data_IF_272110792406
#
_entry.id   IF_272110792406
#
_cell.length_a   1.000
_cell.length_b   1.000
_cell.length_c   1.000
_cell.angle_alpha   90.00
_cell.angle_beta   90.00
_cell.angle_gamma   90.00
#
_symmetry.space_group_name_H-M   'P 1'
#
loop_
_entity.id
_entity.type
_entity.pdbx_description
1 polymer ?
#
# COMPACT_ATOMS: atom_id res chain seq x y z
N UNK A 1 -16.30 -13.22 2.51
CA UNK A 1 -15.31 -12.55 0.97
C UNK A 1 -14.42 -12.16 1.77
N UNK A 2 -13.16 -11.70 1.42
CA UNK A 2 -12.00 -11.77 2.18
C UNK A 2 -12.03 -9.93 2.22
N UNK A 3 -11.49 -9.38 3.45
CA UNK A 3 -11.12 -7.93 3.25
C UNK A 3 -10.12 -7.48 2.59
N UNK A 4 -10.42 -6.58 1.56
CA UNK A 4 -9.17 -5.84 0.67
C UNK A 4 -8.28 -4.89 1.43
N UNK A 5 -7.32 -5.06 2.06
CA UNK A 5 -6.46 -4.29 2.75
C UNK A 5 -5.63 -3.77 1.69
N UNK A 6 -5.33 -2.31 2.04
CA UNK A 6 -3.98 -1.60 1.10
C UNK A 6 -2.19 -1.47 1.58
N UNK A 7 -2.00 -1.59 0.46
CA UNK A 7 -0.36 -2.40 0.73
C UNK A 7 0.24 -1.57 2.48
N UNK A 8 -0.46 -0.32 2.84
CA UNK A 8 -0.12 0.43 4.28
C UNK A 8 0.13 -0.56 5.87
N UNK A 9 -0.80 -1.14 5.46
CA UNK A 9 -1.10 -2.15 6.40
C UNK A 9 -0.01 -3.58 6.61
N UNK A 10 0.94 -3.79 5.63
CA UNK A 10 1.41 -4.77 5.57
C UNK A 10 2.48 -4.75 7.02
N UNK A 11 2.75 -3.46 7.62
CA UNK A 11 3.57 -3.71 9.03
C UNK A 11 2.75 -4.08 9.90
N UNK A 12 1.56 -4.17 10.22
CA UNK A 12 1.08 -4.67 11.02
C UNK A 12 0.64 -6.52 10.39
N UNK A 13 -0.13 -6.11 9.25
CA UNK A 13 -0.04 -7.79 9.10
C UNK A 13 1.05 -8.82 9.45
N UNK A 14 2.53 -8.19 9.19
CA UNK A 14 3.61 -9.20 9.52
C UNK A 14 3.84 -9.37 10.92
N UNK A 15 3.49 -7.92 11.76
CA UNK A 15 3.64 -8.20 13.00
C UNK A 15 2.16 -8.92 13.90
N UNK A 16 1.17 -9.48 13.07
CA UNK A 16 0.27 -10.28 14.02
C UNK A 16 0.61 -11.83 13.28
N UNK A 17 0.49 -12.05 12.08
CA UNK A 17 1.38 -12.60 11.44
C UNK A 17 2.47 -13.28 12.50
N UNK A 18 3.41 -12.62 13.02
CA UNK A 18 4.79 -13.25 14.11
C UNK A 18 4.51 -13.44 14.87
N UNK A 19 3.35 -13.03 15.85
CA UNK A 19 1.95 -12.83 16.80
C UNK A 19 1.73 -14.34 16.79
N UNK A 20 1.36 -14.56 15.49
CA UNK A 20 0.62 -15.87 15.34
C UNK A 20 1.59 -17.58 15.50
N UNK A 21 2.61 -17.18 14.97
CA UNK A 21 3.75 -18.01 14.70
C UNK A 21 4.10 -18.17 16.03
N UNK A 22 4.15 -16.96 17.42
CA UNK A 22 4.49 -17.72 18.45
C UNK A 22 3.40 -18.14 19.37
N UNK A 23 2.23 -18.62 19.07
CA UNK A 23 1.37 -19.30 19.67
C UNK A 23 0.32 -17.95 20.63
N UNK A 24 0.81 -16.98 20.12
CA UNK A 24 -0.57 -15.86 20.78
C UNK A 24 -1.86 -16.03 20.52
N UNK A 25 -2.72 -16.25 20.91
CA UNK A 25 -3.93 -16.01 20.65
C UNK A 25 -4.76 -14.84 20.51
N UNK A 26 -5.89 -14.77 19.42
CA UNK A 26 -6.35 -13.31 19.51
C UNK A 26 -6.54 -12.45 20.53
N UNK A 27 -7.19 -13.47 21.80
CA UNK A 27 -7.05 -12.07 22.77
C UNK A 27 -5.31 -11.51 23.45
N UNK A 28 -4.38 -12.02 23.18
CA UNK A 28 -3.56 -11.36 23.59
C UNK A 28 -3.18 -10.75 23.02
N UNK A 29 -3.15 -10.68 21.45
CA UNK A 29 -2.70 -9.55 20.50
C UNK A 29 -3.93 -8.09 20.73
N UNK A 30 -5.27 -8.71 20.75
CA UNK A 30 -6.24 -7.45 20.68
C UNK A 30 -5.28 -6.56 22.40
N UNK A 31 -5.74 -7.42 23.57
CA UNK A 31 -5.19 -6.87 24.79
C UNK A 31 -3.94 -5.86 24.68
N UNK A 32 -3.19 -6.71 23.61
CA UNK A 32 -1.71 -5.74 23.82
C UNK A 32 -1.77 -4.42 22.80
N UNK A 33 -2.56 -4.63 21.81
CA UNK A 33 -3.07 -3.43 21.29
C UNK A 33 -3.96 -2.05 21.96
N UNK A 34 -4.99 -2.59 22.61
CA UNK A 34 -5.84 -1.91 23.56
C UNK A 34 -5.18 -1.53 24.82
N UNK A 35 -4.20 -2.19 25.27
CA UNK A 35 -3.02 -1.63 26.65
C UNK A 35 -2.32 -0.46 25.91
N UNK A 36 -1.95 0.01 24.58
CA UNK A 36 -0.91 0.52 24.20
C UNK A 36 0.86 -0.07 24.26
N UNK A 37 0.26 -0.96 24.61
CA UNK A 37 1.64 -1.52 24.78
C UNK A 37 1.93 -2.31 23.13
N UNK A 38 3.34 -1.71 23.28
CA UNK A 38 4.15 -2.47 21.84
C UNK A 38 4.03 -2.03 20.98
N UNK A 39 4.55 -2.90 19.73
CA UNK A 39 5.05 -2.36 18.30
C UNK A 39 3.40 -2.11 17.30
N UNK A 40 1.90 -2.52 17.92
CA UNK A 40 0.67 -2.83 17.46
C UNK A 40 0.29 -0.96 17.52
N UNK A 41 0.25 -0.99 18.48
CA UNK A 41 -0.67 0.72 19.21
C UNK A 41 0.14 1.34 18.26
N UNK A 42 1.50 1.38 18.51
CA UNK A 42 2.39 2.59 17.37
C UNK A 42 2.35 2.44 16.04
N UNK A 43 2.34 1.57 15.41
CA UNK A 43 1.94 1.32 13.56
C UNK A 43 0.91 2.09 13.25
N UNK A 44 -0.33 2.03 14.19
CA UNK A 44 -1.69 2.26 13.84
C UNK A 44 -1.73 3.34 14.29
N UNK A 45 -1.13 4.18 14.97
CA UNK A 45 -0.91 5.64 15.13
C UNK A 45 -0.02 6.35 13.69
N UNK A 46 1.20 5.52 13.42
CA UNK A 46 2.00 5.89 12.54
C UNK A 46 0.90 6.27 10.91
N UNK A 47 -0.32 5.22 11.00
CA UNK A 47 -0.47 5.13 9.79
C UNK A 47 -1.80 6.21 9.68
N UNK A 48 -2.23 7.02 10.36
CA UNK A 48 -3.16 7.75 10.50
C UNK A 48 -4.72 6.86 10.73
N UNK A 49 -4.76 5.85 11.47
CA UNK A 49 -5.46 5.03 11.39
C UNK A 49 -6.77 5.54 12.85
N UNK A 50 -6.52 6.56 13.44
CA UNK A 50 -7.74 7.18 14.80
C UNK A 50 -6.36 6.95 15.78
N UNK A 51 -6.44 8.47 15.89
CA UNK A 51 -5.77 8.71 17.35
C UNK A 51 -6.32 8.12 18.62
N UNK A 52 -5.80 7.04 19.46
CA UNK A 52 -5.87 7.25 21.10
C UNK A 52 -7.79 6.32 21.12
N UNK A 53 -7.32 4.91 21.54
CA UNK A 53 -8.05 4.95 22.97
C UNK A 53 -10.05 4.67 23.16
N UNK A 54 -10.28 4.88 22.00
CA UNK A 54 -11.17 4.49 21.81
C UNK A 54 -11.37 3.59 20.74
N UNK A 55 -12.31 2.57 21.38
CA UNK A 55 -12.75 1.04 20.24
C UNK A 55 -13.16 1.71 18.90
N UNK A 56 -12.23 2.24 18.14
CA UNK A 56 -12.55 2.16 16.63
C UNK A 56 -13.01 0.27 16.09
N UNK A 57 -14.28 0.66 15.84
CA UNK A 57 -14.93 -0.76 15.49
C UNK A 57 -14.65 -0.93 14.07
N UNK A 58 -13.17 -0.23 13.51
CA UNK A 58 -12.77 -0.62 12.40
C UNK A 58 -11.18 -1.16 12.48
N UNK A 59 -10.19 -1.04 13.59
CA UNK A 59 -9.48 -1.27 13.83
C UNK A 59 -9.29 -2.97 14.44
N UNK A 60 -10.12 -3.43 14.86
CA UNK A 60 -10.61 -4.65 16.15
C UNK A 60 -10.88 -5.58 14.77
N UNK A 61 -11.87 -5.18 13.90
CA UNK A 61 -11.94 -5.89 12.86
C UNK A 61 -11.10 -6.36 11.28
N UNK A 62 -9.95 -4.86 11.63
CA UNK A 62 -8.70 -5.33 10.35
C UNK A 62 -7.97 -6.74 10.92
N UNK A 63 -7.74 -6.55 12.52
CA UNK A 63 -6.86 -6.92 13.25
C UNK A 63 -7.13 -9.10 13.45
N UNK A 64 -8.73 -8.55 13.35
CA UNK A 64 -9.54 -10.15 13.13
C UNK A 64 -9.36 -11.30 12.05
N UNK A 65 -9.70 -9.99 11.05
CA UNK A 65 -9.38 -10.48 9.55
C UNK A 65 -7.87 -11.11 9.61
N UNK A 66 -7.22 -10.09 9.72
CA UNK A 66 -5.44 -10.80 9.99
C UNK A 66 -5.07 -11.75 10.16
N UNK A 67 -5.78 -12.45 11.68
CA UNK A 67 -5.74 -13.59 12.34
C UNK A 67 -5.89 -14.64 12.03
N UNK A 68 -7.58 -14.60 11.60
CA UNK A 68 -8.22 -15.70 10.90
C UNK A 68 -7.64 -15.54 9.33
N UNK A 69 -6.98 -15.22 8.50
CA UNK A 69 -6.44 -15.42 7.74
C UNK A 69 -8.12 -14.99 6.12
N UNK A 70 -8.90 -14.01 6.61
CA UNK A 70 -9.68 -13.56 6.06
C UNK A 70 -9.78 -12.23 5.20
N UNK A 71 -7.93 -12.09 4.74
CA UNK A 71 -7.76 -11.04 4.05
C UNK A 71 -6.88 -11.28 3.19
N UNK A 72 -6.65 -10.16 1.95
CA UNK A 72 -5.96 -10.23 1.04
C UNK A 72 -5.32 -8.60 0.93
N UNK A 73 -4.00 -8.41 1.23
CA UNK A 73 -2.97 -7.02 1.23
C UNK A 73 -2.87 -6.57 -0.24
N UNK A 74 -3.45 -5.86 -0.80
CA UNK A 74 -2.94 -5.18 -1.84
C UNK A 74 -1.44 -5.02 -1.93
N UNK A 75 -1.33 -5.07 -3.22
CA UNK A 75 0.31 -4.77 -3.58
C UNK A 75 0.20 -3.67 -3.28
N UNK A 76 2.28 -3.33 -3.01
CA UNK A 76 1.93 -1.87 -2.97
C UNK A 76 2.46 -1.35 -4.29
N UNK A 77 1.73 -0.07 -4.66
CA UNK A 77 1.53 0.80 -5.94
C UNK A 77 2.23 2.01 -5.86
N UNK A 78 3.17 2.46 -6.97
CA UNK A 78 4.01 3.11 -7.10
C UNK A 78 3.69 3.98 -8.17
N UNK A 79 4.13 5.49 -8.44
CA UNK A 79 4.49 6.17 -9.45
C UNK A 79 5.79 5.77 -10.11
N UNK A 80 5.55 5.90 -11.67
CA UNK A 80 6.44 5.03 -12.70
C UNK A 80 6.48 6.46 -13.42
N UNK A 81 7.88 7.40 -13.30
CA UNK A 81 8.70 8.45 -13.94
C UNK A 81 9.34 8.34 -14.79
N UNK A 82 9.73 9.40 -16.07
CA UNK A 82 10.68 8.68 -17.07
C UNK A 82 11.58 9.52 -16.57
N UNK A 83 12.80 8.45 -16.52
CA UNK A 83 14.31 9.46 -15.77
C UNK A 83 14.75 10.87 -16.63
N UNK A 84 14.73 10.29 -17.58
CA UNK A 84 15.71 11.51 -18.48
C UNK A 84 14.86 12.79 -18.45
N UNK A 85 13.52 13.63 -18.08
CA UNK A 85 12.77 14.25 -17.82
C UNK A 85 12.68 15.02 -16.44
N UNK A 86 13.58 16.18 -16.45
CA UNK A 86 13.88 17.27 -15.37
C UNK A 86 12.78 17.76 -14.88
N UNK A 87 12.68 17.66 -13.78
CA UNK A 87 10.88 18.00 -13.34
C UNK A 87 10.46 19.40 -12.98
N UNK A 88 11.16 20.81 -14.05
CA UNK A 88 11.32 22.14 -13.48
C UNK A 88 10.07 22.41 -14.34
N UNK A 89 9.62 21.62 -15.34
CA UNK A 89 8.55 21.71 -16.52
C UNK A 89 7.42 21.18 -17.29
N UNK A 90 7.76 19.60 -16.24
CA UNK A 90 6.24 18.40 -16.62
C UNK A 90 6.97 17.42 -16.59
N UNK A 91 7.58 16.61 -15.15
CA UNK A 91 7.40 15.42 -15.48
C UNK A 91 6.44 14.16 -16.47
N UNK A 92 6.95 13.40 -17.55
CA UNK A 92 5.92 12.44 -17.61
C UNK A 92 6.02 11.08 -16.55
N UNK A 93 4.44 10.97 -16.70
CA UNK A 93 3.93 9.39 -15.44
C UNK A 93 3.37 8.77 -16.36
N UNK A 94 4.03 7.59 -16.41
CA UNK A 94 3.42 6.37 -16.71
C UNK A 94 1.50 6.16 -16.05
N UNK A 95 0.71 6.11 -16.52
CA UNK A 95 -0.91 6.03 -16.40
C UNK A 95 -1.64 5.13 -16.36
N UNK A 96 -2.66 4.36 -15.83
CA UNK A 96 -3.35 3.12 -16.66
C UNK A 96 -4.83 3.90 -16.50
N UNK A 97 -5.36 4.40 -17.36
CA UNK A 97 -6.59 4.95 -18.03
C UNK A 97 -7.50 3.80 -18.72
N UNK A 98 -9.02 3.64 -18.11
CA UNK A 98 -9.80 2.73 -18.57
C UNK A 98 -9.38 1.79 -19.35
N UNK A 99 -8.32 1.24 -18.17
CA UNK A 99 -7.41 -0.26 -18.71
C UNK A 99 -6.42 0.10 -20.38
N UNK A 100 -6.58 0.96 -20.26
CA UNK A 100 -4.92 1.73 -21.26
C UNK A 100 -4.36 2.11 -20.53
N UNK A 101 -2.25 2.19 -20.95
CA UNK A 101 -1.70 2.37 -20.53
C UNK A 101 -1.27 4.00 -21.67
N UNK A 102 -1.47 4.75 -20.63
CA UNK A 102 -0.69 6.29 -21.05
C UNK A 102 0.58 6.79 -20.93
N UNK A 103 0.71 7.78 -21.37
CA UNK A 103 2.19 8.46 -20.64
C UNK A 103 1.62 10.13 -20.59
N UNK A 104 1.94 10.61 -19.37
CA UNK A 104 0.93 11.85 -19.56
C UNK A 104 2.12 12.73 -18.71
N UNK A 105 2.18 13.95 -19.08
CA UNK A 105 2.90 15.11 -18.67
C UNK A 105 1.88 15.54 -17.62
N UNK A 106 2.86 15.71 -16.12
CA UNK A 106 2.19 15.82 -14.64
C UNK A 106 1.92 17.69 -15.11
N UNK A 107 0.68 17.63 -14.10
CA UNK A 107 0.30 18.91 -14.19
C UNK A 107 -0.43 18.65 -12.34
N UNK A 108 0.09 19.59 -11.71
CA UNK A 108 -0.41 19.34 -10.01
C UNK A 108 -2.15 19.60 -10.05
N UNK A 109 -2.92 20.36 -10.71
CA UNK A 109 -4.24 20.35 -10.58
C UNK A 109 -5.23 19.78 -11.27
N UNK A 110 -4.74 18.52 -12.32
CA UNK A 110 -5.48 17.73 -13.03
C UNK A 110 -5.22 16.19 -13.34
N UNK A 111 -4.56 15.53 -12.43
CA UNK A 111 -4.60 14.19 -12.30
C UNK A 111 -4.41 13.65 -10.68
N UNK A 112 -4.85 13.06 -10.02
CA UNK A 112 -4.74 11.98 -8.97
C UNK A 112 -4.26 10.60 -9.84
N UNK A 113 -2.78 11.25 -8.81
CA UNK A 113 -2.12 9.88 -9.08
C UNK A 113 -2.44 8.83 -9.53
N UNK A 114 -2.98 8.02 -10.48
CA UNK A 114 -2.82 6.80 -10.83
C UNK A 114 -1.47 5.67 -10.34
N UNK A 115 -0.96 4.95 -9.69
CA UNK A 115 -0.03 4.09 -8.58
C UNK A 115 -0.44 2.75 -9.25
N UNK A 116 0.43 2.63 -9.93
CA UNK A 116 0.56 1.20 -10.10
C UNK A 116 1.33 0.18 -9.81
N UNK A 117 0.85 -1.37 -9.40
CA UNK A 117 1.77 -2.22 -8.84
C UNK A 117 2.75 -2.71 -9.78
N UNK A 118 3.98 -3.48 -9.11
CA UNK A 118 5.12 -3.53 -10.19
C UNK A 118 4.67 -4.45 -11.22
N UNK A 119 3.93 -5.54 -11.38
CA UNK A 119 2.90 -6.09 -11.67
C UNK A 119 2.10 -5.65 -13.06
N UNK A 120 1.58 -4.12 -13.04
CA UNK A 120 1.17 -3.37 -14.07
C UNK A 120 2.11 -2.76 -14.83
N UNK A 121 3.45 -2.43 -13.89
CA UNK A 121 4.56 -1.78 -14.59
C UNK A 121 4.74 -2.93 -15.67
N UNK A 122 5.42 -4.04 -14.94
CA UNK A 122 5.83 -5.05 -15.92
C UNK A 122 4.99 -5.48 -17.33
N UNK A 123 3.66 -5.61 -16.97
CA UNK A 123 3.21 -5.65 -18.07
C UNK A 123 2.92 -4.64 -19.42
N UNK A 124 2.97 -3.32 -18.93
CA UNK A 124 2.87 -2.43 -19.69
C UNK A 124 4.46 -2.15 -20.50
N UNK A 125 5.46 -2.62 -19.92
CA UNK A 125 6.96 -2.79 -20.45
C UNK A 125 6.63 -4.54 -21.50
N UNK A 126 5.94 -5.37 -21.38
CA UNK A 126 5.99 -6.64 -22.09
C UNK A 126 5.01 -5.96 -23.20
N UNK A 127 3.99 -4.84 -23.32
CA UNK A 127 3.36 -4.98 -24.10
C UNK A 127 4.15 -3.86 -25.07
N UNK A 128 4.51 -2.85 -24.82
CA UNK A 128 5.37 -1.51 -25.30
C UNK A 128 7.05 -2.15 -25.24
N UNK A 129 7.18 -2.84 -26.05
CA UNK A 129 8.34 -3.45 -26.32
C UNK A 129 9.91 -2.08 -26.44
N UNK A 130 9.61 -0.63 -26.98
CA UNK A 130 9.91 0.24 -26.67
C UNK A 130 10.44 0.72 -25.91
N UNK A 131 10.15 0.58 -24.74
CA UNK A 131 10.42 0.92 -23.29
C UNK A 131 10.80 -0.03 -22.90
N UNK A 132 12.20 0.29 -21.80
CA UNK A 132 12.53 -0.69 -20.91
C UNK A 132 12.64 0.08 -19.87
N UNK A 133 12.92 -0.66 -18.59
CA UNK A 133 12.58 -0.80 -16.92
C UNK A 133 13.66 0.62 -16.65
N UNK A 134 14.48 0.67 -16.89
CA UNK A 134 15.48 1.83 -16.67
C UNK A 134 15.35 3.09 -17.26
N UNK A 135 14.04 3.32 -18.38
CA UNK A 135 13.52 4.56 -18.53
C UNK A 135 12.50 5.00 -17.61
N UNK A 136 12.81 4.22 -16.54
CA UNK A 136 11.41 5.33 -15.57
C UNK A 136 11.93 5.10 -14.22
N UNK A 137 11.44 5.91 -13.45
CA UNK A 137 11.77 5.73 -12.11
C UNK A 137 10.68 5.94 -11.12
N UNK A 138 11.10 4.62 -10.40
CA UNK A 138 10.14 4.15 -9.35
C UNK A 138 10.03 5.35 -8.18
N UNK A 139 9.04 5.54 -8.19
CA UNK A 139 8.67 6.88 -7.00
C UNK A 139 7.72 6.54 -5.61
N UNK A 140 8.73 5.46 -4.71
CA UNK A 140 7.27 5.60 -3.36
C UNK A 140 6.10 6.92 -2.66
N UNK A 141 5.15 5.92 -3.02
CA UNK A 141 3.83 7.09 -2.65
C UNK A 141 3.32 7.37 -0.96
#
# INVERSE_FOLDING_TARGET
MKRQLESKYKKIVDCINNAKQNDNYLGQILRDYLDGFGSLGNMFTELDLGDTWSSDDTVIPIITDIYFDNYELQQPKHMYRLADIDSDKGAIYLTLKDDYYTLQVWSYSTNKYQELTDKQFQEFLSQHTKFTADMFEKMEV
#
